data_IF_414969217450
#
_entry.id   IF_414969217450
#
_cell.length_a   1.000
_cell.length_b   1.000
_cell.length_c   1.000
_cell.angle_alpha   90.00
_cell.angle_beta   90.00
_cell.angle_gamma   90.00
#
_symmetry.space_group_name_H-M   'P 1'
#
loop_
_entity.id
_entity.type
_entity.pdbx_description
1 polymer ?
#
# COMPACT_ATOMS: atom_id res chain seq x y z
N UNK A 1 -4.84 12.02 8.37
CA UNK A 1 -3.73 12.85 8.18
C UNK A 1 -3.03 12.78 7.16
N UNK A 2 -2.67 13.54 6.41
CA UNK A 2 -1.92 13.30 5.00
C UNK A 2 -0.62 12.90 5.35
N UNK A 3 -0.24 12.08 4.53
CA UNK A 3 1.08 11.22 4.44
C UNK A 3 2.25 12.71 3.84
N UNK A 4 3.23 12.23 4.48
CA UNK A 4 4.73 12.62 3.97
C UNK A 4 5.40 13.07 2.67
N UNK A 5 5.96 14.23 2.34
CA UNK A 5 6.34 13.81 1.30
C UNK A 5 7.22 12.09 0.56
N UNK A 6 7.43 12.18 0.07
CA UNK A 6 8.38 10.89 -0.63
C UNK A 6 9.01 11.04 -2.01
N UNK A 7 10.62 11.88 -1.32
CA UNK A 7 11.41 12.75 -1.93
C UNK A 7 12.64 11.90 -1.30
N UNK A 8 13.50 12.11 -2.71
CA UNK A 8 15.22 11.14 -1.62
C UNK A 8 15.69 12.18 -0.86
N UNK A 9 16.69 11.75 0.46
CA UNK A 9 16.58 12.11 1.41
C UNK A 9 15.63 12.12 2.54
N UNK A 10 14.17 12.34 2.23
CA UNK A 10 13.27 11.87 3.02
C UNK A 10 13.50 10.85 3.93
N UNK A 11 13.04 11.00 4.95
CA UNK A 11 12.36 9.42 5.76
C UNK A 11 11.52 8.66 5.83
N UNK A 12 11.74 7.36 5.33
CA UNK A 12 11.21 6.45 5.04
C UNK A 12 9.92 6.59 5.54
N UNK A 13 8.82 6.56 4.96
CA UNK A 13 7.13 6.56 5.33
C UNK A 13 6.62 4.83 4.63
N UNK A 14 5.90 4.22 5.67
CA UNK A 14 4.96 3.41 4.94
C UNK A 14 3.16 4.01 6.04
N UNK A 15 2.55 3.90 5.11
CA UNK A 15 1.09 3.44 5.49
C UNK A 15 0.58 1.83 5.99
N UNK A 16 -0.19 2.20 7.22
CA UNK A 16 -0.59 0.43 8.20
C UNK A 16 -1.68 0.76 8.39
N UNK A 17 -2.67 -0.94 8.62
CA UNK A 17 -3.65 -0.83 8.82
C UNK A 17 -4.58 -1.29 8.07
N UNK A 18 -5.31 -2.41 7.93
CA UNK A 18 -6.45 -3.19 7.48
C UNK A 18 -6.33 -2.68 5.91
N UNK A 19 -4.97 -2.59 5.25
CA UNK A 19 -5.21 -2.24 3.74
C UNK A 19 -5.57 -3.46 2.62
N UNK A 20 -5.92 -2.75 1.44
CA UNK A 20 -5.94 -4.06 0.52
C UNK A 20 -6.22 -3.35 -0.23
N UNK A 21 -7.54 -4.32 -1.64
CA UNK A 21 -7.71 -3.50 -2.81
C UNK A 21 -8.27 -2.74 -3.26
N UNK A 22 -9.62 -3.16 -2.01
CA UNK A 22 -10.67 -1.92 -1.79
C UNK A 22 -10.53 -0.58 -1.36
N UNK A 23 -9.30 -0.48 -0.30
CA UNK A 23 -9.01 0.47 0.19
C UNK A 23 -7.69 1.32 -0.14
N UNK A 24 -6.49 0.71 -0.73
CA UNK A 24 -5.23 0.89 -1.23
C UNK A 24 -5.79 2.85 -2.13
N UNK A 25 -6.79 2.59 -2.89
CA UNK A 25 -6.91 4.08 -3.80
C UNK A 25 -7.02 5.29 -2.68
N UNK A 26 -7.92 4.59 -1.56
CA UNK A 26 -8.12 5.77 -0.63
C UNK A 26 -6.49 6.34 0.14
N UNK A 27 -5.71 5.25 0.03
CA UNK A 27 -4.18 5.48 0.99
C UNK A 27 -4.10 6.28 -0.23
N UNK A 28 -3.66 5.97 -1.28
CA UNK A 28 -3.16 6.71 -2.18
C UNK A 28 -3.30 8.24 -2.70
N UNK A 29 -4.93 8.68 -2.22
CA UNK A 29 -5.53 9.94 -2.43
C UNK A 29 -4.97 10.79 -1.02
N UNK A 30 -4.66 9.89 0.04
CA UNK A 30 -4.48 10.66 0.97
C UNK A 30 -2.56 10.94 0.84
N UNK A 31 -1.83 10.44 -0.15
CA UNK A 31 -0.78 11.04 -0.10
C UNK A 31 0.44 9.41 -0.06
N UNK A 32 -0.15 8.49 0.07
CA UNK A 32 0.79 7.67 0.77
C UNK A 32 1.75 7.07 -0.55
N UNK A 33 2.68 6.39 -0.57
CA UNK A 33 3.45 5.81 -1.63
C UNK A 33 4.34 4.43 -1.00
N UNK A 34 3.78 4.33 -0.04
CA UNK A 34 4.21 2.78 0.45
C UNK A 34 3.05 2.27 1.65
N UNK A 35 3.02 1.20 1.21
CA UNK A 35 1.57 0.47 2.49
C UNK A 35 2.35 -0.51 2.88
N UNK A 36 2.28 -1.22 4.17
CA UNK A 36 2.09 -2.61 4.90
C UNK A 36 0.81 -3.25 4.57
N UNK A 37 1.04 -4.59 4.20
CA UNK A 37 -0.57 -5.32 4.42
C UNK A 37 -0.03 -6.39 4.79
N UNK A 38 -0.54 -7.41 5.52
CA UNK A 38 -1.20 -8.26 6.28
C UNK A 38 -1.78 -9.39 5.71
N UNK A 39 -3.20 -9.00 6.38
CA UNK A 39 -4.18 -9.96 5.90
C UNK A 39 -4.59 -10.33 4.39
N UNK A 40 -4.64 -9.50 3.92
CA UNK A 40 -4.67 -9.02 2.16
C UNK A 40 -3.85 -10.04 1.37
N UNK A 41 -2.58 -10.35 2.37
CA UNK A 41 -1.57 -11.47 1.57
C UNK A 41 -1.68 -13.10 2.63
N UNK A 42 -1.91 -13.22 4.09
CA UNK A 42 -1.90 -14.27 4.63
C UNK A 42 -3.17 -14.47 4.38
N UNK A 43 -4.15 -14.41 4.24
CA UNK A 43 -5.20 -14.89 4.20
C UNK A 43 -6.16 -15.00 2.78
N UNK A 44 -5.12 -14.87 1.79
CA UNK A 44 -5.49 -14.72 0.40
C UNK A 44 -5.08 -16.20 -0.02
N UNK A 45 -6.40 -16.95 -0.83
CA UNK A 45 -6.60 -18.38 -1.20
C UNK A 45 -5.05 -18.13 -2.29
N UNK A 46 -4.58 -16.66 -2.97
CA UNK A 46 -3.17 -16.66 -3.86
C UNK A 46 -2.48 -15.31 -3.40
N UNK A 47 -1.50 -16.08 -2.28
CA UNK A 47 -0.55 -14.16 -2.14
C UNK A 47 0.18 -13.75 -3.01
N UNK A 48 0.63 -14.79 -3.68
CA UNK A 48 1.13 -14.13 -5.03
C UNK A 48 0.36 -13.28 -5.80
N UNK A 49 -0.53 -13.36 -6.13
CA UNK A 49 -1.39 -13.16 -7.10
C UNK A 49 -2.35 -11.52 -6.28
N UNK A 50 -2.13 -11.83 -5.51
CA UNK A 50 -3.04 -10.70 -4.16
C UNK A 50 -1.49 -9.63 -4.23
N UNK A 51 -0.30 -10.09 -4.34
CA UNK A 51 0.65 -9.20 -4.08
C UNK A 51 0.99 -8.35 -5.42
N UNK A 52 0.85 -9.07 -6.64
CA UNK A 52 1.25 -8.62 -7.99
C UNK A 52 -0.14 -7.94 -8.51
N UNK A 53 -1.28 -7.97 -7.76
CA UNK A 53 -2.55 -6.65 -7.75
C UNK A 53 -1.99 -5.46 -7.15
N UNK A 54 -2.19 -5.40 -5.83
CA UNK A 54 -1.64 -4.45 -4.98
C UNK A 54 -0.70 -4.09 -6.02
N UNK A 55 0.39 -4.30 -6.01
CA UNK A 55 1.99 -3.60 -6.27
C UNK A 55 1.85 -3.42 -7.98
N UNK A 56 0.93 -3.69 -8.67
CA UNK A 56 0.58 -3.24 -10.01
C UNK A 56 -0.44 -2.16 -9.91
N UNK A 57 -1.25 -1.86 -8.81
CA UNK A 57 -2.12 -0.57 -8.01
C UNK A 57 -0.51 0.40 -7.96
N UNK A 58 0.45 0.34 -7.39
CA UNK A 58 1.12 0.81 -6.73
C UNK A 58 2.13 1.81 -7.92
N UNK A 59 2.07 0.60 -8.47
CA UNK A 59 3.01 1.29 -9.94
C UNK A 59 2.56 1.66 -11.42
N UNK A 60 1.29 2.10 -10.91
CA UNK A 60 0.08 2.94 -11.81
C UNK A 60 0.28 4.22 -11.64
#
# INVERSE_FOLDING_TARGET
RVAPPNAAGARPWCAIGGIDLATVGEVLEAGARRIVVVRALTEADDPGAAAAELAGVLRG
#
